data_IF_677844373205
#
_entry.id   IF_677844373205
#
_cell.length_a   1.000
_cell.length_b   1.000
_cell.length_c   1.000
_cell.angle_alpha   90.00
_cell.angle_beta   90.00
_cell.angle_gamma   90.00
#
_symmetry.space_group_name_H-M   'P 1'
#
loop_
_entity.id
_entity.type
_entity.pdbx_description
1 polymer ?
#
# COMPACT_ATOMS: atom_id res chain seq x y z
N UNK A 1 -6.77 -29.18 -14.96
CA UNK A 1 -6.27 -28.73 -14.17
C UNK A 1 -7.10 -28.10 -12.65
N UNK A 2 -6.95 -28.85 -11.54
CA UNK A 2 -7.92 -27.75 -10.63
C UNK A 2 -7.27 -26.89 -9.94
N UNK A 3 -7.16 -25.48 -9.75
CA UNK A 3 -6.47 -24.57 -8.84
C UNK A 3 -6.58 -24.70 -7.69
N UNK A 4 -5.98 -24.64 -6.82
CA UNK A 4 -6.49 -25.33 -5.34
C UNK A 4 -6.96 -23.95 -4.48
N UNK A 5 -7.61 -23.92 -3.70
CA UNK A 5 -8.04 -22.80 -3.50
C UNK A 5 -6.59 -21.91 -2.31
N UNK A 6 -5.98 -22.53 -2.29
CA UNK A 6 -4.45 -21.63 -1.67
C UNK A 6 -3.92 -21.20 -2.50
N UNK A 7 -3.75 -21.84 -3.85
CA UNK A 7 -3.03 -21.04 -5.26
C UNK A 7 -3.56 -19.91 -5.91
N UNK A 8 -4.95 -20.05 -5.92
CA UNK A 8 -5.83 -18.94 -5.87
C UNK A 8 -5.90 -18.08 -4.74
N UNK A 9 -5.71 -17.64 -3.47
CA UNK A 9 -5.41 -17.00 -2.75
C UNK A 9 -4.05 -16.47 -2.53
N UNK A 10 -3.23 -17.32 -2.69
CA UNK A 10 -1.83 -16.84 -3.05
C UNK A 10 -1.80 -15.55 -4.24
N UNK A 11 -2.14 -16.29 -5.26
CA UNK A 11 -2.17 -14.97 -6.77
C UNK A 11 -2.77 -13.87 -5.87
N UNK A 12 -4.29 -14.10 -5.56
CA UNK A 12 -4.95 -12.78 -5.02
C UNK A 12 -4.35 -11.30 -4.60
N UNK A 13 -3.56 -12.07 -3.02
CA UNK A 13 -2.26 -11.22 -2.19
C UNK A 13 -1.30 -10.91 -3.26
N UNK A 14 -0.80 -11.69 -4.23
CA UNK A 14 0.38 -10.87 -5.12
C UNK A 14 -0.12 -9.74 -5.76
N UNK A 15 -1.18 -9.60 -6.03
CA UNK A 15 -2.06 -8.58 -6.62
C UNK A 15 -2.30 -7.50 -6.43
N UNK A 16 -3.17 -8.11 -4.72
CA UNK A 16 -2.92 -6.92 -4.34
C UNK A 16 -2.05 -6.38 -3.73
N UNK A 17 -1.12 -7.41 -3.14
CA UNK A 17 0.38 -6.31 -2.90
C UNK A 17 0.76 -5.06 -3.67
N UNK A 18 0.83 -5.58 -5.23
CA UNK A 18 1.51 -4.99 -6.36
C UNK A 18 0.00 -3.71 -6.36
N UNK A 19 -1.02 -4.13 -6.03
CA UNK A 19 -2.10 -2.50 -6.21
C UNK A 19 -1.71 -1.65 -5.08
N UNK A 20 -1.86 -2.10 -3.88
CA UNK A 20 -1.22 -1.47 -2.40
C UNK A 20 0.34 -0.96 -2.84
N UNK A 21 0.98 -1.40 -3.53
CA UNK A 21 2.32 -0.82 -3.72
C UNK A 21 2.26 0.41 -5.14
N UNK A 22 1.49 0.14 -6.04
CA UNK A 22 0.95 1.62 -6.53
C UNK A 22 0.59 2.49 -6.00
N UNK A 23 -0.69 2.28 -5.39
CA UNK A 23 -0.90 3.43 -4.70
C UNK A 23 0.07 4.25 -3.58
N UNK A 24 1.16 3.29 -3.02
CA UNK A 24 2.13 4.28 -1.71
C UNK A 24 2.62 5.24 -2.89
N UNK A 25 3.50 3.85 -3.59
CA UNK A 25 4.41 5.13 -4.63
C UNK A 25 3.69 6.44 -5.64
N UNK A 26 2.48 6.46 -6.17
CA UNK A 26 1.46 7.60 -6.60
C UNK A 26 1.42 8.41 -5.03
N UNK A 27 0.98 8.37 -4.23
CA UNK A 27 0.62 8.69 -2.92
C UNK A 27 1.54 10.05 -2.11
N UNK A 28 3.22 8.98 -2.34
CA UNK A 28 4.00 9.59 -1.42
C UNK A 28 5.06 10.28 -2.19
N UNK A 29 5.00 9.79 -3.92
CA UNK A 29 5.90 10.90 -4.32
C UNK A 29 4.92 12.06 -4.90
N UNK A 30 3.49 11.85 -4.70
CA UNK A 30 3.06 13.59 -4.83
C UNK A 30 3.06 14.04 -3.89
N UNK A 31 2.91 13.60 -2.32
CA UNK A 31 3.19 14.67 -1.17
C UNK A 31 4.97 14.56 -1.18
N UNK A 32 5.83 13.64 -1.25
CA UNK A 32 7.18 13.92 -0.75
C UNK A 32 8.16 14.95 -1.65
N UNK A 33 7.92 14.68 -3.21
CA UNK A 33 8.59 14.84 -4.08
C UNK A 33 8.37 16.37 -4.69
N UNK A 34 8.74 17.79 -4.00
CA UNK A 34 7.94 18.84 -4.61
C UNK A 34 8.71 19.75 -6.06
N UNK A 35 9.80 18.91 -5.87
CA UNK A 35 10.88 18.68 -7.17
C UNK A 35 11.58 17.79 -8.11
N UNK A 36 11.03 17.47 -8.96
CA UNK A 36 11.25 16.08 -9.63
C UNK A 36 12.64 16.54 -10.57
N UNK A 37 13.46 15.37 -9.31
CA UNK A 37 14.56 15.14 -10.21
C UNK A 37 14.98 13.36 -10.56
N UNK A 38 16.02 13.29 -10.93
CA UNK A 38 17.24 11.69 -11.53
C UNK A 38 17.36 11.18 -9.65
N UNK A 39 16.81 11.99 -8.64
CA UNK A 39 17.65 11.05 -7.77
C UNK A 39 16.83 12.02 -6.53
N UNK A 40 16.28 11.20 -5.39
CA UNK A 40 16.13 11.54 -4.29
C UNK A 40 16.98 12.46 -3.42
N UNK A 41 16.79 14.04 -3.11
CA UNK A 41 17.18 14.41 -1.89
C UNK A 41 17.02 13.61 -0.57
N UNK A 42 17.93 13.79 0.41
CA UNK A 42 17.49 13.47 1.92
C UNK A 42 16.37 13.41 2.48
N UNK A 43 15.85 15.15 2.40
CA UNK A 43 14.60 15.18 2.78
C UNK A 43 14.15 14.30 2.17
N UNK A 44 13.36 14.07 0.92
CA UNK A 44 12.21 13.16 0.37
C UNK A 44 12.24 12.12 0.71
N UNK A 45 13.84 11.49 0.44
CA UNK A 45 14.09 10.06 1.40
C UNK A 45 13.26 9.85 2.29
N UNK A 46 13.74 10.68 3.34
CA UNK A 46 12.82 10.64 4.89
C UNK A 46 11.36 11.04 4.46
N UNK A 47 10.81 11.32 4.05
CA UNK A 47 9.72 12.10 3.77
C UNK A 47 8.71 10.43 2.92
N UNK A 48 9.45 9.97 2.04
CA UNK A 48 8.76 8.85 1.96
C UNK A 48 8.74 7.46 2.49
N UNK A 49 9.86 7.25 3.59
CA UNK A 49 9.90 6.09 4.11
C UNK A 49 8.83 6.82 5.07
N UNK A 50 8.73 7.69 5.80
CA UNK A 50 7.13 7.89 6.92
C UNK A 50 6.33 8.30 6.06
N UNK A 51 5.98 8.24 5.11
CA UNK A 51 4.63 8.20 4.03
C UNK A 51 4.24 6.77 4.49
N UNK A 52 5.20 6.07 3.78
CA UNK A 52 5.15 4.63 3.72
C UNK A 52 4.42 3.74 4.67
N UNK A 53 5.45 4.18 5.84
CA UNK A 53 4.89 3.70 7.60
C UNK A 53 3.20 3.93 7.30
N UNK A 54 3.29 5.32 7.60
CA UNK A 54 1.97 5.93 8.03
C UNK A 54 1.00 5.72 6.94
N UNK A 55 1.19 5.31 6.01
CA UNK A 55 0.17 4.70 4.99
C UNK A 55 0.00 3.07 5.24
N UNK A 56 0.82 2.11 5.38
CA UNK A 56 0.53 0.80 6.07
C UNK A 56 -0.17 1.19 6.71
N UNK A 57 0.13 1.69 8.35
CA UNK A 57 -0.56 1.74 9.61
C UNK A 57 -1.79 2.33 9.42
N UNK A 58 -2.12 3.24 8.23
CA UNK A 58 -3.36 3.69 8.54
C UNK A 58 -4.73 2.60 7.17
N UNK A 59 -3.78 2.10 6.62
CA UNK A 59 -4.39 0.98 5.61
C UNK A 59 -5.17 -0.14 6.77
N UNK A 60 -4.11 -0.41 7.92
CA UNK A 60 -4.44 -1.57 8.28
C UNK A 60 -5.49 -1.31 9.37
N UNK A 61 -5.41 -0.57 9.83
CA UNK A 61 -6.65 0.10 10.50
C UNK A 61 -8.07 0.29 10.08
N UNK A 62 -8.02 1.24 8.99
CA UNK A 62 -8.87 1.15 8.08
C UNK A 62 -9.67 -0.16 7.62
N UNK A 63 -8.80 -0.80 7.57
CA UNK A 63 -8.98 -2.31 6.69
C UNK A 63 -10.09 -3.77 7.76
N UNK A 64 -9.39 -3.31 9.06
CA UNK A 64 -9.68 -4.16 10.31
C UNK A 64 -11.30 -3.55 10.51
N UNK A 65 -11.20 -1.66 10.55
CA UNK A 65 -12.30 -1.41 11.00
C UNK A 65 -13.24 -1.53 9.90
N UNK A 66 -13.35 -1.23 8.61
CA UNK A 66 -14.33 -1.45 8.00
C UNK A 66 -14.86 -3.16 7.62
N UNK A 67 -13.99 -4.28 7.64
CA UNK A 67 -14.40 -5.44 7.96
C UNK A 67 -14.79 -5.77 9.15
N UNK A 68 -14.91 -5.72 10.23
CA UNK A 68 -15.56 -5.51 11.30
C UNK A 68 -17.12 -4.75 11.14
N UNK A 69 -17.10 -3.98 10.37
CA UNK A 69 -18.44 -3.21 10.20
C UNK A 69 -19.24 -4.23 9.20
N UNK A 70 -18.35 -4.44 8.57
CA UNK A 70 -19.15 -5.49 7.24
C UNK A 70 -19.65 -6.61 8.05
N UNK A 71 -19.58 -7.59 8.87
CA UNK A 71 -19.62 -8.78 9.45
C UNK A 71 -21.00 -8.08 10.00
N UNK A 72 -21.31 -6.55 10.77
CA UNK A 72 -22.30 -6.80 11.39
C UNK A 72 -23.65 -6.43 10.78
N UNK A 73 -23.29 -6.55 9.96
CA UNK A 73 -24.16 -6.05 8.40
C UNK A 73 -24.69 -7.31 8.13
#
# INVERSE_FOLDING_TARGET
MAISKTEVIDQVKREMALANFQRINSKCFKLCVTRPGTTFTSAEKECVNQCTDRFQDAWNLISQTYMARLKRD
#
